data_IF_640065095713
#
_entry.id   IF_640065095713
#
_cell.length_a   1.000
_cell.length_b   1.000
_cell.length_c   1.000
_cell.angle_alpha   90.00
_cell.angle_beta   90.00
_cell.angle_gamma   90.00
#
_symmetry.space_group_name_H-M   'P 1'
#
loop_
_entity.id
_entity.type
_entity.pdbx_description
1 polymer ?
#
# COMPACT_ATOMS: atom_id res chain seq x y z
N UNK A 1 48.03 10.20 18.28
CA UNK A 1 46.70 11.04 18.98
C UNK A 1 46.11 12.35 18.54
N UNK A 2 44.63 12.01 17.73
CA UNK A 2 43.95 13.18 18.03
C UNK A 2 42.26 12.23 17.45
N UNK A 3 41.51 12.21 18.25
CA UNK A 3 39.75 12.28 18.50
C UNK A 3 39.48 13.29 17.29
N UNK A 4 38.58 12.58 16.33
CA UNK A 4 37.63 13.42 15.56
C UNK A 4 35.93 12.89 16.08
N UNK A 5 35.16 13.09 16.95
CA UNK A 5 33.94 13.54 17.10
C UNK A 5 32.48 13.32 16.61
N UNK A 6 32.23 12.03 17.50
CA UNK A 6 30.86 11.77 17.06
C UNK A 6 30.37 13.00 17.07
N UNK A 7 28.91 13.11 15.99
CA UNK A 7 28.04 14.10 15.71
C UNK A 7 27.05 13.68 16.23
N UNK A 8 26.01 13.74 17.07
CA UNK A 8 24.51 13.50 17.93
C UNK A 8 23.57 14.48 16.75
N UNK A 9 22.97 13.93 16.02
CA UNK A 9 21.65 14.57 15.46
C UNK A 9 20.84 14.61 16.33
N UNK A 10 20.50 15.52 17.19
CA UNK A 10 19.36 16.31 17.65
C UNK A 10 17.79 15.86 16.66
N UNK A 11 17.25 15.26 16.91
CA UNK A 11 15.87 15.39 16.08
C UNK A 11 14.91 16.59 16.98
N UNK A 12 14.66 17.59 16.62
CA UNK A 12 13.55 18.15 16.79
C UNK A 12 12.34 17.98 16.71
N UNK A 13 11.32 17.21 17.33
CA UNK A 13 10.20 17.63 17.60
C UNK A 13 9.25 18.42 17.67
N UNK A 14 8.57 19.04 16.86
CA UNK A 14 7.62 19.89 16.45
C UNK A 14 6.46 19.34 16.98
N UNK A 15 6.00 19.30 17.79
CA UNK A 15 4.05 18.53 18.33
C UNK A 15 3.28 20.60 18.67
N UNK A 16 3.09 20.69 17.64
CA UNK A 16 1.81 21.47 17.34
C UNK A 16 0.42 20.74 17.83
N UNK A 17 0.09 20.81 19.85
CA UNK A 17 -0.97 20.47 19.74
C UNK A 17 -1.91 21.89 19.79
N UNK A 18 -2.94 21.95 19.05
CA UNK A 18 -4.00 22.74 18.80
C UNK A 18 -5.09 22.52 19.96
N UNK A 19 -4.89 23.01 21.29
CA UNK A 19 -5.97 22.99 21.99
C UNK A 19 -7.27 24.23 21.05
N UNK A 20 -8.02 23.58 20.76
CA UNK A 20 -9.28 24.83 20.83
C UNK A 20 -10.19 24.42 21.86
N UNK A 21 -9.53 25.40 22.95
CA UNK A 21 -11.00 25.30 23.74
C UNK A 21 -12.13 26.60 23.35
N UNK A 22 -13.42 26.33 22.85
CA UNK A 22 -14.50 27.07 22.78
C UNK A 22 -15.48 26.51 23.87
N UNK A 23 -15.57 27.57 24.79
CA UNK A 23 -16.79 27.79 25.92
C UNK A 23 -18.51 28.17 25.10
N UNK A 24 -19.14 27.14 25.18
CA UNK A 24 -20.75 27.95 24.61
C UNK A 24 -21.68 26.97 24.94
N UNK A 25 -21.95 27.28 25.86
CA UNK A 25 -23.38 26.28 26.33
C UNK A 25 -24.30 25.78 25.24
N UNK A 26 -24.73 24.76 25.82
CA UNK A 26 -26.23 24.42 25.55
C UNK A 26 -26.52 22.89 25.40
N UNK A 27 -27.55 22.41 26.74
CA UNK A 27 -28.30 21.14 27.10
C UNK A 27 -28.56 20.73 25.85
N UNK A 28 -28.19 19.27 25.37
CA UNK A 28 -29.90 18.10 25.81
C UNK A 28 -29.00 16.64 25.98
N UNK A 29 -29.89 15.90 26.64
CA UNK A 29 -29.66 14.36 26.56
C UNK A 29 -29.43 13.42 25.69
N UNK A 30 -28.03 13.28 25.85
CA UNK A 30 -27.86 11.80 25.01
C UNK A 30 -26.67 11.08 25.66
N UNK A 31 -26.62 10.02 27.19
CA UNK A 31 -25.72 9.55 27.06
C UNK A 31 -25.17 8.91 26.49
N UNK A 32 -24.04 9.46 25.24
CA UNK A 32 -23.50 8.74 24.28
C UNK A 32 -22.28 7.59 24.83
N UNK A 33 -21.79 6.81 24.91
CA UNK A 33 -20.68 5.96 25.67
C UNK A 33 -19.33 6.28 25.48
N UNK A 34 -19.03 6.44 26.73
CA UNK A 34 -17.88 6.82 26.85
C UNK A 34 -16.55 6.56 25.66
N UNK A 35 -17.11 7.50 24.73
CA UNK A 35 -16.39 7.45 23.16
C UNK A 35 -14.74 7.69 23.74
N UNK A 36 -14.21 6.73 23.24
CA UNK A 36 -12.50 6.91 23.29
C UNK A 36 -12.32 8.34 22.28
N UNK A 37 -11.44 9.23 23.01
CA UNK A 37 -11.19 10.44 22.23
C UNK A 37 -10.09 10.08 20.89
N UNK A 38 -11.00 10.01 19.52
CA UNK A 38 -9.99 10.52 18.31
C UNK A 38 -9.38 11.81 18.19
N UNK A 39 -7.98 11.83 18.01
CA UNK A 39 -6.92 12.21 17.87
C UNK A 39 -6.41 12.43 16.45
N UNK A 40 -6.16 13.13 15.87
CA UNK A 40 -5.61 13.61 14.29
C UNK A 40 -4.03 13.69 14.52
N UNK A 41 -2.94 13.07 13.85
CA UNK A 41 -2.11 13.30 13.79
C UNK A 41 -1.39 13.40 12.03
N UNK A 42 -0.35 14.52 11.58
CA UNK A 42 0.13 14.41 10.31
C UNK A 42 1.59 14.30 10.37
N UNK A 43 2.31 13.72 9.49
CA UNK A 43 3.64 13.29 9.46
C UNK A 43 3.99 13.50 7.95
N UNK A 44 4.90 14.33 7.91
CA UNK A 44 5.33 14.76 6.46
C UNK A 44 6.77 14.40 6.68
N UNK A 45 7.54 13.16 6.10
CA UNK A 45 8.70 13.39 5.52
C UNK A 45 9.42 14.15 4.75
N UNK A 46 10.33 14.82 5.14
CA UNK A 46 11.18 15.57 4.77
C UNK A 46 11.89 15.33 3.63
N UNK A 47 12.22 13.81 3.22
CA UNK A 47 13.02 12.95 2.24
C UNK A 47 12.13 13.00 1.10
N UNK A 48 11.04 12.57 1.60
CA UNK A 48 9.95 12.02 0.03
C UNK A 48 8.64 12.91 -0.41
N UNK A 49 8.64 13.95 0.73
CA UNK A 49 7.53 14.74 0.55
C UNK A 49 6.46 14.22 1.20
N UNK A 50 6.56 12.80 1.46
CA UNK A 50 5.11 12.06 1.84
C UNK A 50 4.38 12.78 2.81
N UNK A 51 2.91 12.95 2.83
CA UNK A 51 2.21 13.35 4.25
C UNK A 51 1.56 12.57 4.20
N UNK A 52 1.60 11.99 5.21
CA UNK A 52 0.31 11.13 6.28
C UNK A 52 -0.22 11.57 7.29
N UNK A 53 -1.49 11.86 7.00
CA UNK A 53 -2.52 11.85 8.04
C UNK A 53 -3.87 10.93 8.61
N UNK A 54 -3.44 10.77 9.87
CA UNK A 54 -4.06 9.41 10.56
C UNK A 54 -4.72 9.71 11.72
N UNK A 55 -5.93 9.03 11.83
CA UNK A 55 -6.91 9.25 13.13
C UNK A 55 -6.39 7.77 13.98
N UNK A 56 -6.01 8.36 15.46
CA UNK A 56 -6.06 6.81 16.55
C UNK A 56 -6.55 7.67 17.67
N UNK A 57 -6.66 6.91 18.99
CA UNK A 57 -6.99 7.08 20.56
C UNK A 57 -5.56 6.52 21.35
N UNK A 58 -5.46 6.81 22.39
CA UNK A 58 -4.47 6.40 23.21
C UNK A 58 -5.20 5.40 24.10
N UNK A 59 -5.00 4.05 23.88
CA UNK A 59 -5.05 3.24 25.19
C UNK A 59 -5.31 3.64 26.61
N UNK A 60 -5.09 2.95 27.55
CA UNK A 60 -5.34 3.21 28.50
C UNK A 60 -3.72 3.11 29.26
N UNK A 61 -2.87 2.11 28.55
CA UNK A 61 -1.26 2.23 28.76
C UNK A 61 -0.80 3.73 27.95
N UNK A 62 -1.56 4.42 27.39
CA UNK A 62 -1.05 5.82 26.55
C UNK A 62 -1.34 5.85 25.42
N UNK A 63 -0.48 4.25 24.55
CA UNK A 63 -0.23 3.74 23.67
C UNK A 63 -0.68 4.41 22.57
N UNK A 64 -0.50 4.76 20.81
CA UNK A 64 -1.19 5.41 20.16
C UNK A 64 -1.70 3.93 19.57
N UNK A 65 -2.89 3.95 18.82
CA UNK A 65 -3.81 3.07 18.61
C UNK A 65 -4.44 3.68 17.34
N UNK A 66 -4.15 3.32 16.06
CA UNK A 66 -4.88 3.62 15.38
C UNK A 66 -6.00 3.45 14.70
N UNK A 67 -6.82 4.23 14.68
CA UNK A 67 -8.42 3.73 14.30
C UNK A 67 -9.13 5.01 13.60
N UNK A 68 -9.55 4.86 12.86
CA UNK A 68 -10.75 6.22 11.97
C UNK A 68 -9.73 6.04 10.25
N UNK A 69 -9.73 7.39 10.02
CA UNK A 69 -9.22 7.93 8.71
C UNK A 69 -7.73 7.26 8.33
N UNK A 70 -7.06 7.20 7.34
CA UNK A 70 -5.84 7.46 6.93
C UNK A 70 -5.90 7.94 5.39
N UNK A 71 -5.20 8.87 5.44
CA UNK A 71 -4.74 9.24 3.92
C UNK A 71 -2.99 9.69 4.06
N UNK A 72 -2.49 8.99 2.81
CA UNK A 72 -1.37 8.88 2.22
C UNK A 72 -1.19 10.04 1.02
N UNK A 73 -0.32 11.07 1.06
CA UNK A 73 0.05 11.10 -0.18
C UNK A 73 1.35 11.75 -0.80
N UNK A 74 2.06 11.66 -1.62
CA UNK A 74 3.39 11.99 -1.95
C UNK A 74 3.15 11.99 -3.55
N UNK A 75 4.38 13.16 -4.09
CA UNK A 75 4.71 13.10 -5.40
C UNK A 75 6.43 13.19 -5.55
N UNK A 76 7.00 12.80 -6.07
CA UNK A 76 7.95 12.54 -6.67
C UNK A 76 8.17 12.65 -7.93
N UNK A 77 9.09 13.87 -7.92
CA UNK A 77 9.39 14.22 -9.28
C UNK A 77 10.61 13.41 -10.27
N UNK A 78 10.06 12.96 -11.77
CA UNK A 78 11.50 12.48 -12.24
C UNK A 78 12.47 12.80 -12.12
N UNK A 79 13.40 11.94 -11.35
CA UNK A 79 14.71 12.78 -11.08
C UNK A 79 15.97 11.86 -11.61
N UNK A 80 17.08 12.26 -12.10
CA UNK A 80 18.12 11.84 -11.88
C UNK A 80 19.56 10.72 -11.14
N UNK A 81 18.64 11.01 -9.59
CA UNK A 81 19.11 10.05 -8.56
C UNK A 81 18.63 9.16 -8.13
N UNK A 82 16.81 9.32 -8.15
CA UNK A 82 16.19 8.36 -8.09
C UNK A 82 14.99 7.65 -9.37
N UNK A 83 15.58 6.19 -9.16
CA UNK A 83 14.52 5.07 -10.17
C UNK A 83 13.13 5.18 -9.86
N UNK A 84 12.95 5.82 -9.14
CA UNK A 84 11.17 6.29 -8.90
C UNK A 84 10.63 7.71 -9.49
N UNK A 85 10.00 7.38 -9.82
CA UNK A 85 8.78 9.06 -10.17
C UNK A 85 7.67 9.02 -9.99
N UNK A 86 6.80 9.58 -9.96
CA UNK A 86 5.18 9.60 -9.77
C UNK A 86 4.53 10.47 -8.47
N UNK A 87 3.17 10.26 -8.75
CA UNK A 87 2.14 10.65 -7.49
C UNK A 87 1.27 9.29 -6.88
N UNK A 88 1.13 9.33 -5.71
CA UNK A 88 0.08 8.30 -4.61
C UNK A 88 -0.58 9.36 -3.96
N UNK A 89 -2.38 8.82 -4.41
CA UNK A 89 -2.65 9.09 -2.96
C UNK A 89 -3.73 8.22 -2.62
N UNK A 90 -3.69 7.77 -1.51
CA UNK A 90 -4.16 6.08 -0.79
C UNK A 90 -5.44 7.08 0.24
N UNK A 91 -6.53 6.13 0.55
CA UNK A 91 -7.09 6.45 1.51
C UNK A 91 -8.13 5.32 2.72
N UNK A 92 -7.74 4.99 3.47
CA UNK A 92 -8.40 3.80 3.81
C UNK A 92 -8.66 4.25 5.29
N UNK A 93 -9.46 3.65 6.21
CA UNK A 93 -9.48 3.23 7.62
C UNK A 93 -9.18 1.77 8.36
N UNK A 94 -8.58 2.11 9.68
CA UNK A 94 -8.21 1.71 10.58
C UNK A 94 -8.89 1.06 11.78
N UNK A 95 -8.90 0.21 12.04
CA UNK A 95 -9.88 -0.58 13.58
C UNK A 95 -8.90 -1.19 14.15
N UNK A 96 -8.80 -0.39 14.93
CA UNK A 96 -7.73 -1.14 16.18
C UNK A 96 -6.28 -1.45 15.85
N UNK A 97 -5.32 -0.71 14.76
CA UNK A 97 -3.97 -0.76 13.99
C UNK A 97 -4.46 -1.89 12.88
N UNK A 98 -5.77 -1.90 12.57
CA UNK A 98 -5.81 -3.05 11.35
C UNK A 98 -6.44 -1.93 10.36
N UNK A 99 -5.92 -2.34 9.31
CA UNK A 99 -7.01 -2.10 7.74
C UNK A 99 -7.93 -2.66 7.95
N UNK A 100 -9.38 -2.02 8.01
CA UNK A 100 -10.69 -2.46 7.84
C UNK A 100 -11.37 -1.68 7.10
N UNK A 101 -12.58 -1.86 5.87
CA UNK A 101 -13.06 -1.44 5.13
C UNK A 101 -12.47 -1.49 3.39
N UNK A 102 -12.66 -0.25 2.99
CA UNK A 102 -12.20 0.08 1.55
C UNK A 102 -10.89 1.10 1.42
N UNK A 103 -10.02 0.36 1.41
CA UNK A 103 -8.64 1.16 0.63
C UNK A 103 -9.18 1.59 -0.90
N UNK A 104 -8.92 3.02 -0.85
CA UNK A 104 -8.92 3.87 -1.89
C UNK A 104 -7.63 4.07 -2.46
N UNK A 105 -7.08 3.98 -3.88
CA UNK A 105 -5.68 3.57 -4.47
C UNK A 105 -6.22 4.86 -5.83
N UNK A 106 -5.68 5.73 -5.68
CA UNK A 106 -5.11 6.51 -6.78
C UNK A 106 -3.90 6.80 -7.40
N UNK A 107 -3.38 6.23 -8.39
CA UNK A 107 -1.45 6.26 -8.69
C UNK A 107 -1.38 6.27 -9.60
N UNK A 108 -0.42 7.01 -9.97
CA UNK A 108 0.53 7.05 -11.20
C UNK A 108 2.16 7.05 -11.10
N UNK A 109 2.82 5.54 -10.85
CA UNK A 109 3.80 6.02 -10.46
C UNK A 109 4.76 4.74 -11.38
N UNK A 110 6.16 5.34 -11.80
CA UNK A 110 7.14 4.92 -12.47
C UNK A 110 8.28 4.49 -11.88
N UNK A 111 9.03 3.49 -12.14
CA UNK A 111 10.18 2.61 -11.86
C UNK A 111 10.96 2.72 -13.44
N UNK A 112 12.16 3.75 -12.74
CA UNK A 112 12.90 3.80 -14.01
C UNK A 112 13.98 2.73 -14.14
N UNK A 113 14.50 2.20 -15.48
CA UNK A 113 15.59 1.93 -15.07
C UNK A 113 16.74 2.45 -16.81
N UNK A 114 17.77 2.94 -16.33
CA UNK A 114 18.71 3.39 -17.21
C UNK A 114 18.86 2.38 -18.74
N UNK A 115 18.14 2.91 -19.68
CA UNK A 115 19.01 1.39 -21.26
C UNK A 115 19.79 2.48 -21.42
N UNK A 116 21.13 1.52 -21.65
CA UNK A 116 22.45 2.02 -22.89
C UNK A 116 22.03 1.27 -23.75
N UNK A 117 21.46 2.26 -25.36
CA UNK A 117 22.02 1.43 -26.60
C UNK A 117 23.17 2.24 -27.11
N UNK A 118 24.15 1.26 -27.81
CA UNK A 118 25.51 1.95 -28.74
C UNK A 118 24.71 2.13 -30.01
N UNK A 119 24.92 3.45 -30.30
CA UNK A 119 24.26 4.12 -31.77
C UNK A 119 25.71 4.04 -32.23
N UNK A 120 25.63 3.65 -33.93
CA UNK A 120 26.78 3.38 -34.71
C UNK A 120 27.41 4.88 -35.34
N UNK A 121 28.44 5.15 -34.96
CA UNK A 121 28.90 6.48 -35.14
C UNK A 121 28.41 7.64 -34.00
N UNK A 122 27.85 7.46 -33.32
CA UNK A 122 27.12 8.26 -32.53
C UNK A 122 28.15 7.75 -30.53
N UNK A 123 28.49 6.81 -30.41
CA UNK A 123 28.73 6.91 -29.09
C UNK A 123 27.72 5.80 -28.36
N UNK A 124 27.70 6.05 -26.79
CA UNK A 124 26.98 5.77 -26.18
C UNK A 124 25.48 6.49 -25.81
N UNK A 125 24.10 5.99 -26.56
CA UNK A 125 22.78 6.47 -25.74
C UNK A 125 22.56 6.18 -24.65
N UNK A 126 22.00 7.18 -23.25
CA UNK A 126 21.39 6.36 -22.10
C UNK A 126 20.42 6.85 -22.09
N UNK A 127 18.68 6.65 -21.90
CA UNK A 127 17.55 6.94 -21.26
C UNK A 127 17.32 6.42 -20.60
N UNK A 128 15.93 6.48 -19.80
CA UNK A 128 15.51 6.04 -19.06
C UNK A 128 14.33 5.54 -19.33
N UNK A 129 13.88 4.29 -19.19
CA UNK A 129 13.10 3.52 -19.65
C UNK A 129 12.36 3.19 -18.42
N UNK A 130 10.83 2.97 -18.52
CA UNK A 130 9.78 2.52 -16.94
C UNK A 130 10.37 1.12 -17.43
N UNK A 131 10.20 0.45 -16.55
CA UNK A 131 10.07 -1.12 -15.93
C UNK A 131 9.03 -1.85 -14.92
N UNK A 132 8.48 -1.22 -14.30
CA UNK A 132 7.23 -0.85 -13.64
C UNK A 132 6.46 0.23 -13.95
N UNK A 133 5.14 -0.45 -14.01
CA UNK A 133 4.18 0.98 -13.93
C UNK A 133 3.36 0.55 -13.26
N UNK A 134 2.57 1.81 -11.83
CA UNK A 134 1.56 1.71 -10.80
C UNK A 134 0.46 2.53 -11.29
N UNK A 135 -0.25 1.70 -12.42
CA UNK A 135 -1.03 2.87 -12.56
C UNK A 135 -2.90 2.40 -11.95
N UNK A 136 -3.54 3.20 -11.45
CA UNK A 136 -4.70 2.95 -10.96
C UNK A 136 -5.58 4.30 -10.57
N UNK A 137 -6.79 4.49 -11.34
CA UNK A 137 -7.66 5.38 -10.99
C UNK A 137 -8.72 5.22 -10.05
N UNK A 138 -8.99 5.59 -9.26
CA UNK A 138 -9.79 5.00 -8.45
C UNK A 138 -10.00 3.61 -7.63
N UNK A 139 -9.06 2.88 -8.05
CA UNK A 139 -9.25 1.78 -7.42
C UNK A 139 -9.63 1.29 -5.90
N UNK A 140 -10.69 0.47 -5.66
CA UNK A 140 -11.07 0.58 -4.59
C UNK A 140 -10.94 -1.68 -3.96
N UNK A 141 -9.98 -1.31 -2.94
CA UNK A 141 -9.61 -2.61 -2.13
C UNK A 141 -10.71 -3.10 -1.06
N UNK A 142 -11.42 -3.85 -0.64
CA UNK A 142 -12.29 -4.04 0.34
C UNK A 142 -11.40 -4.52 1.04
N UNK A 143 -10.94 -4.69 2.45
CA UNK A 143 -9.97 -5.35 3.64
C UNK A 143 -10.80 -5.24 4.67
N UNK A 144 -10.54 -6.54 5.12
CA UNK A 144 -10.61 -7.07 6.28
C UNK A 144 -9.43 -7.20 7.07
N UNK A 145 -9.52 -6.99 8.47
CA UNK A 145 -8.70 -7.09 9.39
C UNK A 145 -7.11 -7.47 8.35
N UNK A 146 -6.58 -6.25 7.70
CA UNK A 146 -5.07 -6.40 6.63
C UNK A 146 -5.32 -7.12 5.23
N UNK A 147 -5.92 -8.28 5.71
CA UNK A 147 -6.34 -8.93 4.13
C UNK A 147 -7.51 -8.45 3.57
N UNK A 148 -7.33 -8.56 2.00
CA UNK A 148 -8.35 -8.97 1.12
C UNK A 148 -9.90 -9.10 0.96
N UNK A 149 -10.91 -8.82 1.17
CA UNK A 149 -12.02 -9.59 1.29
C UNK A 149 -13.01 -9.32 -0.23
N UNK A 150 -13.67 -10.40 0.20
CA UNK A 150 -14.47 -10.72 -1.23
C UNK A 150 -13.68 -10.93 -2.35
N UNK A 151 -14.43 -10.90 -3.26
CA UNK A 151 -13.71 -10.89 -5.13
C UNK A 151 -13.11 -9.47 -5.42
N UNK A 152 -11.73 -10.21 -6.14
CA UNK A 152 -11.13 -8.53 -6.66
C UNK A 152 -10.38 -9.15 -7.97
N UNK A 153 -10.82 -8.30 -8.80
CA UNK A 153 -9.65 -8.03 -10.04
C UNK A 153 -9.26 -6.82 -10.61
N UNK A 154 -8.09 -6.61 -9.88
CA UNK A 154 -7.05 -5.55 -10.40
C UNK A 154 -5.51 -5.37 -11.09
N UNK A 155 -4.94 -4.77 -11.29
CA UNK A 155 -3.75 -4.85 -11.70
C UNK A 155 -3.20 -3.26 -10.58
N UNK A 156 -1.67 -3.88 -10.83
CA UNK A 156 -0.71 -2.95 -9.76
C UNK A 156 0.83 -3.50 -10.24
N UNK A 157 1.28 -1.95 -10.52
CA UNK A 157 2.80 -2.64 -11.22
C UNK A 157 2.78 -3.48 -12.36
N UNK A 158 3.54 -4.62 -12.58
CA UNK A 158 3.66 -5.11 -13.00
C UNK A 158 3.10 -6.27 -13.01
N UNK A 159 2.04 -6.96 -11.88
CA UNK A 159 1.29 -7.67 -11.59
C UNK A 159 -0.59 -7.46 -11.58
N UNK A 160 -1.75 -8.86 -12.06
CA UNK A 160 -2.86 -8.59 -12.02
C UNK A 160 -3.18 -9.72 -11.08
N UNK A 161 -4.37 -9.43 -9.96
CA UNK A 161 -4.47 -9.93 -9.29
C UNK A 161 -6.38 -10.51 -9.67
N UNK A 162 -6.51 -11.51 -9.76
CA UNK A 162 -7.87 -12.29 -9.71
C UNK A 162 -8.30 -13.12 -8.78
N UNK A 163 -9.12 -13.13 -8.28
CA UNK A 163 -9.52 -13.81 -7.11
C UNK A 163 -11.20 -13.95 -7.07
N UNK A 164 -11.87 -15.35 -6.96
CA UNK A 164 -13.72 -15.38 -7.83
C UNK A 164 -13.72 -16.28 -6.35
N UNK A 165 -14.95 -15.93 -5.92
CA UNK A 165 -15.08 -16.85 -4.42
C UNK A 165 -15.65 -16.07 -3.13
N UNK A 166 -14.88 -17.22 -2.22
CA UNK A 166 -15.36 -16.33 -0.80
C UNK A 166 -14.13 -16.45 0.33
N UNK A 167 -14.34 -15.27 0.84
CA UNK A 167 -12.88 -15.41 1.90
C UNK A 167 -13.89 -15.09 3.22
N UNK A 168 -13.74 -16.10 4.01
CA UNK A 168 -14.08 -16.05 5.56
C UNK A 168 -13.28 -14.87 6.50
N UNK A 169 -13.68 -15.15 7.63
CA UNK A 169 -13.63 -14.41 8.79
C UNK A 169 -11.97 -14.23 9.36
N UNK A 170 -11.11 -15.55 9.01
CA UNK A 170 -10.06 -16.00 9.07
C UNK A 170 -9.05 -15.37 8.09
N UNK A 171 -9.87 -15.21 6.68
CA UNK A 171 -8.68 -14.71 5.86
C UNK A 171 -8.05 -15.56 4.91
N UNK A 172 -9.25 -16.73 4.86
CA UNK A 172 -8.76 -17.98 4.13
C UNK A 172 -9.81 -17.61 2.80
N UNK A 173 -9.61 -18.26 1.49
CA UNK A 173 -10.28 -17.90 0.70
C UNK A 173 -10.39 -19.07 0.12
N UNK A 174 -11.93 -19.56 -0.74
CA UNK A 174 -12.64 -20.89 -1.20
C UNK A 174 -12.85 -20.61 -2.56
N UNK A 175 -11.84 -20.87 -3.60
CA UNK A 175 -12.43 -20.59 -5.28
C UNK A 175 -11.29 -20.85 -5.77
N UNK A 176 -11.23 -19.55 -6.90
CA UNK A 176 -10.38 -19.60 -8.10
C UNK A 176 -9.07 -18.41 -7.99
N UNK A 177 -8.08 -18.59 -7.08
CA UNK A 177 -7.30 -17.66 -7.42
C UNK A 177 -6.31 -17.49 -8.60
N UNK A 178 -5.55 -16.36 -9.15
CA UNK A 178 -5.07 -16.52 -10.20
C UNK A 178 -4.13 -15.19 -10.25
N UNK A 179 -2.91 -14.91 -10.31
CA UNK A 179 -1.93 -14.12 -10.23
C UNK A 179 -1.64 -14.19 -11.46
N UNK A 180 -1.29 -12.96 -12.52
CA UNK A 180 -0.60 -12.65 -13.66
C UNK A 180 0.38 -12.14 -13.46
N UNK A 181 1.39 -11.96 -14.34
CA UNK A 181 2.80 -10.89 -14.77
C UNK A 181 2.69 -10.50 -16.06
N UNK A 182 3.08 -9.17 -16.02
CA UNK A 182 3.20 -8.32 -17.20
C UNK A 182 4.11 -9.05 -18.25
N UNK A 183 3.99 -9.14 -19.61
CA UNK A 183 5.33 -9.71 -20.48
C UNK A 183 6.49 -8.59 -20.21
N UNK A 184 7.52 -8.90 -20.01
CA UNK A 184 8.45 -7.45 -19.52
C UNK A 184 8.96 -7.52 -21.06
N UNK A 185 8.58 -7.82 -22.18
CA UNK A 185 9.54 -7.92 -23.42
C UNK A 185 9.52 -6.66 -23.92
N UNK A 186 8.46 -5.59 -23.74
CA UNK A 186 8.70 -4.53 -23.92
C UNK A 186 8.94 -3.43 -22.97
N UNK A 187 10.17 -2.86 -22.80
CA UNK A 187 10.41 -1.46 -22.34
C UNK A 187 10.51 -0.42 -22.91
N UNK A 188 9.90 0.54 -22.26
CA UNK A 188 9.34 1.95 -23.29
C UNK A 188 9.15 3.33 -21.98
N UNK A 189 9.65 4.18 -22.96
CA UNK A 189 9.17 5.53 -22.56
C UNK A 189 8.21 5.86 -22.35
N UNK A 190 7.30 5.65 -22.60
CA UNK A 190 5.54 5.61 -22.84
C UNK A 190 4.53 4.62 -22.34
N UNK A 191 4.80 4.39 -21.22
CA UNK A 191 4.11 3.30 -20.42
C UNK A 191 2.78 3.17 -20.15
N UNK A 192 1.94 4.26 -20.64
CA UNK A 192 0.55 4.11 -20.41
C UNK A 192 -0.40 4.03 -22.30
N UNK A 193 0.18 3.88 -23.00
CA UNK A 193 0.02 3.59 -24.41
C UNK A 193 0.30 2.14 -24.80
N UNK A 194 0.94 0.96 -23.73
CA UNK A 194 1.18 -0.19 -24.01
C UNK A 194 0.18 -1.52 -23.95
N UNK A 195 -0.54 -1.51 -24.93
CA UNK A 195 -1.55 -3.31 -25.37
C UNK A 195 -0.46 -4.89 -24.25
N UNK A 196 -1.27 -4.66 -22.89
CA UNK A 196 -0.43 -5.18 -21.95
C UNK A 196 -0.68 -6.99 -22.20
N UNK A 197 0.30 -7.60 -22.49
CA UNK A 197 0.26 -8.99 -23.04
C UNK A 197 0.11 -9.85 -21.03
N UNK A 198 -0.63 -10.24 -20.74
CA UNK A 198 -0.53 -10.70 -19.17
C UNK A 198 -0.54 -12.29 -19.59
N UNK A 199 0.50 -12.67 -18.72
CA UNK A 199 1.34 -14.45 -18.59
C UNK A 199 0.69 -14.66 -16.99
N UNK A 200 0.04 -15.84 -17.19
CA UNK A 200 -0.28 -16.66 -15.97
C UNK A 200 1.05 -17.09 -14.91
N UNK A 201 1.19 -16.52 -13.53
CA UNK A 201 2.43 -16.47 -12.78
C UNK A 201 2.59 -17.79 -11.77
N UNK A 202 0.67 -17.77 -11.37
CA UNK A 202 0.31 -18.94 -10.23
C UNK A 202 -1.25 -19.18 -10.54
N UNK A 203 -1.68 -19.73 -10.68
CA UNK A 203 -3.18 -19.80 -10.20
C UNK A 203 -3.61 -21.30 -9.63
N UNK A 204 -4.41 -21.07 -8.42
CA UNK A 204 -4.96 -22.38 -7.75
C UNK A 204 -6.70 -22.12 -8.05
N UNK A 205 -7.03 -23.25 -7.61
CA UNK A 205 -8.35 -23.56 -7.94
C UNK A 205 -9.12 -24.66 -6.27
N UNK A 206 -9.49 -23.93 -5.82
CA UNK A 206 -9.82 -24.19 -4.48
C UNK A 206 -11.13 -25.09 -4.64
N UNK A 207 -11.43 -26.10 -4.92
CA UNK A 207 -11.92 -27.25 -5.43
C UNK A 207 -13.03 -27.75 -4.09
N UNK A 208 -13.84 -27.54 -3.78
CA UNK A 208 -14.62 -27.97 -2.16
C UNK A 208 -14.23 -29.35 -2.18
N UNK A 209 -14.14 -30.34 -3.34
CA UNK A 209 -13.88 -31.61 -3.44
C UNK A 209 -12.74 -32.45 -3.58
N UNK A 210 -11.44 -31.55 -3.83
CA UNK A 210 -10.36 -31.67 -3.87
C UNK A 210 -9.31 -30.99 -2.90
N UNK A 211 -8.80 -31.90 -1.93
CA UNK A 211 -7.61 -31.23 -1.06
C UNK A 211 -6.37 -30.78 -1.79
N UNK A 212 -5.95 -29.77 -2.53
CA UNK A 212 -4.85 -29.42 -2.29
C UNK A 212 -4.35 -28.70 -1.22
N UNK A 213 -3.16 -29.24 -0.44
CA UNK A 213 -1.99 -28.81 1.01
C UNK A 213 -2.25 -27.42 0.63
N UNK A 214 -2.29 -26.61 1.89
CA UNK A 214 -2.36 -25.53 2.00
C UNK A 214 -1.50 -24.97 0.52
N UNK A 215 -1.51 -23.80 -0.19
CA UNK A 215 -0.81 -23.07 -0.96
C UNK A 215 -0.43 -22.11 -0.35
N UNK A 216 0.76 -22.03 -1.34
CA UNK A 216 1.69 -20.78 -0.29
C UNK A 216 1.99 -19.53 -1.23
N UNK A 217 1.22 -18.90 -2.06
CA UNK A 217 1.24 -17.76 -2.76
C UNK A 217 2.44 -17.09 -2.89
N UNK A 218 3.11 -16.90 -4.46
CA UNK A 218 4.68 -16.15 -4.80
C UNK A 218 4.54 -15.48 -3.99
N UNK A 219 3.37 -14.01 -4.08
CA UNK A 219 2.99 -13.14 -3.62
C UNK A 219 1.93 -12.71 -2.64
N UNK A 220 2.86 -12.78 -1.43
CA UNK A 220 1.73 -12.27 0.22
C UNK A 220 1.27 -11.22 0.78
N UNK A 221 1.39 -10.50 -0.19
CA UNK A 221 1.36 -8.66 0.39
C UNK A 221 1.01 -7.79 -1.09
N UNK A 222 0.03 -7.46 -1.28
CA UNK A 222 0.30 -6.03 -2.00
C UNK A 222 0.40 -4.72 -1.24
N UNK A 223 1.83 -4.34 -2.10
CA UNK A 223 2.55 -3.40 -0.99
C UNK A 223 2.50 -2.00 -1.68
N UNK A 224 1.79 -0.96 -0.74
CA UNK A 224 1.52 0.13 -1.71
C UNK A 224 2.22 1.36 -0.62
N UNK A 225 3.48 1.91 -1.48
CA UNK A 225 4.91 2.37 -0.71
C UNK A 225 5.55 2.73 -2.16
N UNK A 226 6.78 2.96 -2.07
CA UNK A 226 7.75 2.96 -2.88
C UNK A 226 9.00 2.20 -2.28
N UNK A 227 10.01 1.63 -2.73
CA UNK A 227 11.01 0.70 -1.55
C UNK A 227 11.99 1.81 -1.09
N UNK A 228 12.01 3.35 -1.20
CA UNK A 228 12.36 3.77 -0.59
C UNK A 228 11.89 4.32 0.74
N UNK A 229 10.67 4.11 0.89
CA UNK A 229 9.91 4.74 1.90
C UNK A 229 10.22 3.66 3.22
N UNK A 230 10.23 3.83 4.65
CA UNK A 230 10.85 2.80 6.02
C UNK A 230 9.19 1.53 5.60
N UNK A 231 9.41 0.16 5.87
CA UNK A 231 8.24 -0.46 6.20
C UNK A 231 7.26 0.14 6.64
N UNK A 232 7.46 0.47 8.06
CA UNK A 232 6.35 1.35 8.68
C UNK A 232 5.53 2.57 7.86
N UNK A 233 6.12 3.22 6.78
CA UNK A 233 5.27 3.72 5.61
C UNK A 233 4.48 3.35 4.85
N UNK A 234 4.69 2.06 4.91
CA UNK A 234 4.15 0.90 3.37
C UNK A 234 2.76 0.90 3.87
N UNK A 235 2.00 0.87 3.17
CA UNK A 235 0.58 -0.05 3.29
C UNK A 235 0.49 -1.57 2.93
N UNK A 236 0.31 -2.45 3.63
CA UNK A 236 0.76 -3.67 3.58
C UNK A 236 -0.19 -4.25 3.69
N UNK A 237 -1.31 -4.95 2.38
CA UNK A 237 -2.61 -5.75 2.42
C UNK A 237 -2.23 -7.16 1.81
N UNK A 238 -2.66 -7.75 2.88
CA UNK A 238 -2.29 -9.21 2.47
C UNK A 238 -3.00 -9.67 1.39
N UNK A 239 -3.07 -10.88 0.60
CA UNK A 239 -3.85 -11.98 -0.19
C UNK A 239 -3.96 -12.33 1.29
N UNK A 240 -5.37 -13.40 0.51
CA UNK A 240 -5.92 -14.49 1.56
C UNK A 240 -5.34 -15.39 1.50
N UNK A 241 -5.30 -16.08 2.98
CA UNK A 241 -4.40 -17.53 2.77
C UNK A 241 -5.44 -18.53 1.77
N UNK A 242 -5.01 -19.35 0.94
CA UNK A 242 -5.72 -20.31 -0.16
C UNK A 242 -6.06 -21.66 0.45
N UNK A 243 -6.67 -21.95 1.01
CA UNK A 243 -7.17 -23.08 1.78
C UNK A 243 -8.32 -23.54 1.36
N UNK A 244 -8.23 -24.94 0.96
CA UNK A 244 -9.33 -25.90 0.02
C UNK A 244 -9.98 -26.41 0.79
N UNK A 245 -10.00 -26.23 2.12
CA UNK A 245 -11.47 -26.73 2.33
C UNK A 245 -12.03 -26.07 4.29
N UNK A 246 -13.37 -25.61 4.16
CA UNK A 246 -13.93 -24.95 5.35
C UNK A 246 -14.40 -26.10 6.34
N UNK A 247 -14.17 -27.52 5.64
CA UNK A 247 -14.93 -28.57 6.47
C UNK A 247 -13.98 -29.01 7.32
N UNK A 248 -14.45 -28.40 9.12
CA UNK A 248 -14.28 -29.40 9.92
C UNK A 248 -14.98 -30.30 9.83
N UNK A 249 -14.83 -31.42 9.58
CA UNK A 249 -15.46 -32.73 10.35
C UNK A 249 -14.84 -32.28 12.14
#
# INVERSE_FOLDING_TARGET
>A
MLKKRFLLIICMLAVTVSMNANQGNAQSGNKSKSGRKILVEEFKDRNTGCVITYEYYKNAEGKKILHGKYKRQWSLPKGERGNWSGRENITATFVENRLNGVVTINCEKYKWQRKSEFIKGKGRKVSLVAVESYIANNLQLTVKNDTLAGTFNFELGNLKYEAMGKINESGEMQGKYTLYKRNTTEQTSNPRNIGQDWVIEEQYLCDPDYTYRDADPKVKEVILGYPGTSRGEQIRIKIPRLRLSISSK
#
